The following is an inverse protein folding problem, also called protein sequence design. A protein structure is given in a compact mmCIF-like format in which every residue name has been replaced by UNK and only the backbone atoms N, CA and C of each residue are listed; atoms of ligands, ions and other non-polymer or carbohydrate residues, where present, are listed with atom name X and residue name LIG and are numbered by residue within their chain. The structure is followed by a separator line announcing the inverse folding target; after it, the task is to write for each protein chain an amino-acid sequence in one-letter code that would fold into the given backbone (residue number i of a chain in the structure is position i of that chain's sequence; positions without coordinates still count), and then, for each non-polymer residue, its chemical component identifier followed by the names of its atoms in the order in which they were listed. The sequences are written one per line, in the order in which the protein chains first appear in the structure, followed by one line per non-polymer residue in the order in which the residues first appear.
data_IF_590045130197
#
_entry.id   IF_590045130197
#
_cell.length_a   1.000
_cell.length_b   1.000
_cell.length_c   1.000
_cell.angle_alpha   90.00
_cell.angle_beta   90.00
_cell.angle_gamma   90.00
#
_symmetry.space_group_name_H-M   'P 1'
#
loop_
_entity.id
_entity.type
_entity.pdbx_description
1 polymer ?
#
# COMPACT_ATOMS: atom_id res chain seq x y z
N UNK A 1 0.68 -7.45 -31.95
CA UNK A 1 1.57 -8.19 -31.59
C UNK A 1 3.14 -7.32 -31.01
N UNK A 2 2.83 -6.37 -29.51
CA UNK A 2 3.07 -5.79 -29.00
C UNK A 2 3.95 -6.22 -27.79
N UNK A 3 5.64 -5.88 -27.75
CA UNK A 3 5.86 -6.85 -26.79
C UNK A 3 5.66 -6.20 -25.35
N UNK A 4 5.28 -7.03 -24.05
CA UNK A 4 4.87 -6.41 -23.28
C UNK A 4 6.25 -6.97 -22.20
N UNK A 5 7.33 -6.30 -21.89
CA UNK A 5 8.16 -6.18 -21.16
C UNK A 5 8.03 -6.77 -19.64
N UNK A 6 9.07 -7.50 -19.51
CA UNK A 6 8.52 -8.24 -17.99
C UNK A 6 9.00 -7.01 -17.48
N UNK A 7 7.78 -7.38 -16.14
CA UNK A 7 8.33 -6.52 -15.17
C UNK A 7 9.68 -6.99 -14.24
N UNK A 8 10.74 -5.98 -14.75
CA UNK A 8 11.52 -6.10 -13.49
C UNK A 8 11.00 -6.39 -12.15
N UNK A 9 11.16 -7.15 -11.53
CA UNK A 9 10.88 -7.10 -9.82
C UNK A 9 11.39 -6.29 -8.69
N UNK A 10 10.84 -5.37 -8.08
CA UNK A 10 12.04 -4.65 -7.42
C UNK A 10 13.18 -5.48 -6.45
N UNK A 11 14.16 -5.43 -6.47
CA UNK A 11 14.80 -6.04 -5.73
C UNK A 11 14.63 -5.99 -4.43
N UNK A 12 13.81 -4.77 -3.54
CA UNK A 12 13.42 -4.52 -2.48
C UNK A 12 12.18 -5.45 -2.24
N UNK A 13 11.24 -5.95 -2.79
CA UNK A 13 10.14 -6.59 -3.42
C UNK A 13 10.55 -8.04 -2.85
N UNK A 14 11.23 -8.23 -3.33
CA UNK A 14 11.99 -9.67 -4.00
C UNK A 14 12.53 -10.07 -2.62
N UNK A 15 13.96 -8.82 -1.57
CA UNK A 15 14.28 -9.20 -0.25
C UNK A 15 12.97 -8.93 0.62
N UNK A 16 11.83 -8.93 0.72
CA UNK A 16 10.79 -8.62 1.62
C UNK A 16 10.09 -9.78 1.67
N UNK A 17 9.98 -10.51 0.75
CA UNK A 17 8.65 -11.84 0.24
C UNK A 17 10.00 -12.84 1.11
N UNK A 18 11.23 -12.74 1.60
CA UNK A 18 11.69 -13.91 2.72
C UNK A 18 11.10 -13.69 4.12
N UNK A 19 10.62 -12.49 4.48
CA UNK A 19 10.33 -12.06 5.95
C UNK A 19 8.59 -12.31 5.76
N UNK A 20 8.39 -12.64 7.53
CA UNK A 20 7.08 -12.54 7.75
C UNK A 20 6.66 -11.19 7.76
N UNK A 21 5.43 -10.99 8.32
CA UNK A 21 4.82 -9.59 9.30
C UNK A 21 5.56 -9.67 10.29
N UNK A 22 5.74 -10.02 10.99
CA UNK A 22 6.21 -10.38 12.36
C UNK A 22 7.22 -9.57 12.55
N UNK A 23 8.46 -10.27 11.45
CA UNK A 23 9.92 -10.15 11.52
C UNK A 23 9.94 -8.14 10.86
N UNK A 24 9.20 -7.99 9.73
CA UNK A 24 9.01 -6.78 9.43
C UNK A 24 8.60 -5.80 10.42
N UNK A 25 7.62 -6.19 11.55
CA UNK A 25 6.94 -5.37 12.70
C UNK A 25 8.38 -4.99 13.30
N UNK A 26 8.98 -6.31 14.41
CA UNK A 26 10.20 -5.98 15.06
C UNK A 26 10.84 -4.98 14.26
N UNK A 27 11.55 -5.19 12.95
CA UNK A 27 12.81 -4.49 12.44
C UNK A 27 12.30 -2.92 12.17
N UNK A 28 11.15 -2.70 12.23
CA UNK A 28 10.16 -1.18 12.23
C UNK A 28 10.43 -0.87 13.64
N UNK A 29 9.69 -1.72 14.86
CA UNK A 29 9.93 -1.16 16.08
C UNK A 29 11.54 -0.59 16.39
N UNK A 30 12.30 -1.42 16.10
CA UNK A 30 13.75 -1.41 16.27
C UNK A 30 14.36 0.13 15.60
N UNK A 31 13.34 0.56 14.60
CA UNK A 31 13.79 1.72 13.89
C UNK A 31 13.00 2.96 13.92
N UNK A 32 12.41 2.68 15.56
CA UNK A 32 11.95 3.70 16.18
C UNK A 32 9.79 3.62 16.02
N UNK A 33 9.73 3.07 14.90
CA UNK A 33 8.33 2.84 14.86
C UNK A 33 6.91 2.22 16.09
N UNK A 34 6.87 2.71 16.87
CA UNK A 34 6.27 2.57 18.26
C UNK A 34 5.44 1.34 18.03
N UNK A 35 4.66 0.98 16.43
CA UNK A 35 3.69 0.02 16.24
C UNK A 35 3.85 -0.99 15.72
N UNK A 36 5.18 -1.11 14.81
CA UNK A 36 6.09 -1.83 14.13
C UNK A 36 5.24 -1.63 12.60
N UNK A 37 4.45 -0.44 12.32
CA UNK A 37 3.95 -0.79 11.40
C UNK A 37 2.25 -1.57 11.11
N UNK A 38 1.54 -2.23 12.05
CA UNK A 38 1.05 -3.19 12.23
C UNK A 38 -0.13 -2.39 12.12
N UNK A 39 -1.81 -2.64 10.73
CA UNK A 39 -3.05 -2.07 11.01
C UNK A 39 -3.89 -2.97 11.27
N UNK A 40 -4.30 -2.96 12.71
CA UNK A 40 -5.38 -3.86 13.09
C UNK A 40 -6.58 -4.32 12.35
N UNK A 41 -7.41 -4.86 12.61
CA UNK A 41 -8.84 -5.36 12.19
C UNK A 41 -9.01 -5.54 10.37
N UNK A 42 -7.70 -5.85 9.69
CA UNK A 42 -7.66 -6.57 8.90
C UNK A 42 -7.44 -7.94 8.54
N UNK A 43 -8.51 -8.62 7.87
CA UNK A 43 -8.40 -9.80 7.78
C UNK A 43 -8.12 -10.42 6.64
N UNK A 44 -7.35 -11.20 5.72
CA UNK A 44 -7.33 -11.94 4.97
C UNK A 44 -8.03 -12.53 4.60
N UNK A 45 -8.93 -12.37 3.55
CA UNK A 45 -10.47 -13.43 3.10
C UNK A 45 -10.17 -14.03 1.66
N UNK A 46 -9.36 -14.07 0.92
CA UNK A 46 -9.04 -14.93 0.25
C UNK A 46 -7.63 -15.12 -0.03
N UNK A 47 -6.77 -16.10 -0.34
CA UNK A 47 -7.00 -17.09 -1.31
C UNK A 47 -8.10 -18.41 -0.13
N UNK A 48 -7.38 -18.17 1.24
CA UNK A 48 -8.34 -18.89 2.30
C UNK A 48 -8.37 -17.83 3.21
N UNK A 49 -9.65 -17.75 3.75
CA UNK A 49 -9.34 -17.30 4.80
C UNK A 49 -9.08 -17.36 6.17
N UNK A 50 -7.42 -16.46 6.21
CA UNK A 50 -6.84 -16.37 7.62
C UNK A 50 -6.12 -18.04 7.91
N UNK A 51 -5.82 -18.37 6.64
CA UNK A 51 -5.19 -19.87 6.26
C UNK A 51 -4.05 -19.53 5.70
N UNK A 52 -3.38 -20.77 5.59
CA UNK A 52 -2.07 -20.97 4.33
C UNK A 52 -1.03 -20.07 4.34
N UNK A 53 0.22 -20.13 3.49
CA UNK A 53 1.06 -19.30 3.33
C UNK A 53 1.41 -18.39 2.51
N UNK A 54 -0.01 -17.78 1.65
CA UNK A 54 -0.14 -16.33 0.92
C UNK A 54 0.63 -15.09 1.82
N UNK A 55 1.04 -14.73 1.27
CA UNK A 55 1.51 -13.11 1.83
C UNK A 55 1.66 -12.49 0.14
N UNK A 56 1.44 -11.17 0.48
CA UNK A 56 1.17 -10.24 -0.58
C UNK A 56 2.31 -9.00 -0.09
N UNK A 57 3.48 -8.48 -0.99
CA UNK A 57 4.13 -7.43 -0.82
C UNK A 57 4.22 -7.03 -2.23
N UNK A 58 4.51 -5.42 -2.17
CA UNK A 58 4.47 -4.85 -2.93
C UNK A 58 4.26 -3.05 -2.52
N UNK A 59 4.62 -2.58 -3.75
CA UNK A 59 4.23 -0.96 -3.26
C UNK A 59 2.95 -0.63 -2.91
N UNK A 60 2.40 0.67 -1.92
CA UNK A 60 1.37 0.73 -1.70
C UNK A 60 1.03 1.98 -2.83
N UNK A 61 -0.47 1.47 -3.28
CA UNK A 61 -1.34 2.55 -3.83
C UNK A 61 -2.24 2.75 -3.58
N UNK A 62 -2.48 4.12 -2.82
CA UNK A 62 -3.33 4.94 -2.10
C UNK A 62 -4.52 5.06 -2.89
N UNK A 63 -6.43 4.80 -2.79
CA UNK A 63 -7.00 5.86 -2.66
C UNK A 63 -7.99 6.51 -1.62
N UNK A 64 -8.29 7.85 -1.57
CA UNK A 64 -8.90 7.94 -1.10
C UNK A 64 -10.44 8.19 -1.10
N UNK A 65 -11.39 7.66 -0.54
CA UNK A 65 -12.72 7.75 -0.29
C UNK A 65 -13.06 8.79 0.16
N UNK A 66 -13.85 9.58 -0.18
CA UNK A 66 -14.83 10.83 0.84
C UNK A 66 -17.01 10.72 0.18
N UNK A 67 -17.32 11.33 1.40
CA UNK A 67 -18.77 11.03 1.00
C UNK A 67 -19.21 11.88 -0.01
N UNK A 68 -20.19 11.19 -0.98
CA UNK A 68 -20.64 11.30 -1.88
C UNK A 68 -21.29 12.76 -2.48
N UNK A 69 -21.45 13.55 -1.45
CA UNK A 69 -21.85 15.20 -1.43
C UNK A 69 -20.80 16.01 -1.06
N UNK A 70 -19.43 15.89 -0.78
CA UNK A 70 -18.32 16.54 -0.58
C UNK A 70 -17.98 17.13 -1.83
N UNK A 71 -17.33 18.34 -1.78
CA UNK A 71 -17.39 19.13 -2.65
C UNK A 71 -15.78 18.72 -3.39
N UNK A 72 -14.86 17.99 -3.13
CA UNK A 72 -14.00 17.70 -3.53
C UNK A 72 -13.49 17.17 -4.96
N UNK A 73 -12.66 17.40 -5.60
CA UNK A 73 -12.38 17.06 -6.53
C UNK A 73 -12.36 15.63 -7.43
N UNK A 74 -13.09 15.55 -8.20
CA UNK A 74 -13.59 13.80 -8.52
C UNK A 74 -12.63 13.39 -8.94
N UNK A 75 -11.89 12.22 -9.60
CA UNK A 75 -10.86 11.85 -10.11
C UNK A 75 -11.79 11.61 -11.40
N UNK A 76 -11.42 12.31 -12.70
CA UNK A 76 -11.43 11.72 -13.75
C UNK A 76 -11.61 10.84 -14.30
N UNK A 77 -10.87 9.60 -13.56
CA UNK A 77 -10.59 8.15 -14.19
C UNK A 77 -11.25 7.08 -13.38
N UNK A 78 -11.43 5.94 -13.30
CA UNK A 78 -11.42 4.88 -12.32
C UNK A 78 -10.31 4.39 -12.06
N UNK A 79 -9.66 3.99 -10.92
CA UNK A 79 -8.53 4.21 -10.08
C UNK A 79 -8.44 2.59 -10.64
N UNK A 80 -9.29 1.36 -10.80
CA UNK A 80 -9.31 0.70 -11.50
C UNK A 80 -8.86 0.57 -12.73
N UNK A 81 -7.30 0.12 -13.28
CA UNK A 81 -7.29 -0.09 -14.63
C UNK A 81 -6.12 1.24 -14.67
N UNK A 82 -6.02 2.49 -13.76
CA UNK A 82 -4.82 2.74 -14.02
C UNK A 82 -3.91 2.70 -14.12
N UNK A 83 -2.70 2.72 -14.98
CA UNK A 83 -1.27 2.36 -14.96
C UNK A 83 -0.56 2.93 -13.67
N UNK A 84 0.05 2.30 -12.71
CA UNK A 84 1.06 2.25 -11.63
C UNK A 84 1.94 3.48 -11.85
N UNK A 85 1.96 5.04 -11.83
CA UNK A 85 2.70 5.68 -11.96
C UNK A 85 4.16 4.95 -11.53
N UNK A 86 5.35 4.91 -12.17
CA UNK A 86 6.82 4.56 -12.07
C UNK A 86 7.62 5.51 -12.28
N UNK A 87 8.48 5.87 -11.64
CA UNK A 87 8.94 5.44 -10.31
C UNK A 87 8.45 6.59 -9.07
N UNK A 88 8.11 6.47 -7.99
CA UNK A 88 7.77 6.81 -6.47
C UNK A 88 8.09 8.42 -7.14
N UNK A 89 7.49 9.55 -7.16
CA UNK A 89 7.91 10.48 -7.07
C UNK A 89 6.65 11.15 -5.79
N UNK A 90 7.16 11.09 -4.20
CA UNK A 90 6.65 11.09 -3.25
C UNK A 90 6.56 12.50 -3.01
N UNK A 91 5.32 13.20 -3.60
CA UNK A 91 5.06 14.52 -2.54
C UNK A 91 3.88 13.83 -1.04
N UNK A 92 4.30 13.51 -0.22
CA UNK A 92 3.31 13.12 0.95
C UNK A 92 2.91 14.63 0.98
N UNK A 93 1.73 15.02 0.01
CA UNK A 93 1.12 16.33 1.09
C UNK A 93 0.23 15.51 1.46
N UNK A 94 0.57 15.04 2.78
CA UNK A 94 -0.08 15.11 4.38
C UNK A 94 -0.77 16.20 4.92
N UNK A 95 -1.41 16.97 3.81
CA UNK A 95 -1.99 18.12 4.61
C UNK A 95 -2.80 17.94 5.17
N UNK A 96 -2.28 17.82 6.70
CA UNK A 96 -3.09 17.34 7.92
C UNK A 96 -3.60 18.93 7.89
N UNK A 97 -5.16 18.73 7.81
CA UNK A 97 -6.51 19.56 7.69
C UNK A 97 -6.14 19.83 9.36
N UNK A 98 -5.73 20.58 9.86
CA UNK A 98 -5.97 20.70 11.15
C UNK A 98 -6.95 21.34 11.55
N UNK A 99 -8.09 20.25 12.21
CA UNK A 99 -9.08 21.20 12.40
C UNK A 99 -9.06 21.90 13.90
N UNK A 100 -8.93 23.33 13.64
CA UNK A 100 -9.01 24.11 14.33
C UNK A 100 -10.87 24.01 14.55
N UNK A 101 -10.78 23.65 16.03
CA UNK A 101 -11.71 24.83 16.85
C UNK A 101 -11.98 23.48 18.65
#
# INVERSE_FOLDING_TARGET
MAAESSPQEDPIVKALLEFTTCDVSDALCKLGQPHGGFLPGLTMWSPQRQDGPTKIVGPAYTVKYVPLDNPAPKHPTHYVGEPLPSPFPFPLSLTAVRSGM
#
